data_IF_771665280550
#
_entry.id   IF_771665280550
#
_cell.length_a   1.000
_cell.length_b   1.000
_cell.length_c   1.000
_cell.angle_alpha   90.00
_cell.angle_beta   90.00
_cell.angle_gamma   90.00
#
_symmetry.space_group_name_H-M   'P 1'
#
loop_
_entity.id
_entity.type
_entity.pdbx_description
1 polymer ?
#
# COMPACT_ATOMS: atom_id res chain seq x y z
N UNK A 1 59.46 21.56 -0.65
CA UNK A 1 59.19 20.86 1.19
C UNK A 1 58.97 19.77 0.41
N UNK A 2 59.52 18.73 0.94
CA UNK A 2 58.92 17.28 1.16
C UNK A 2 57.85 16.95 1.52
N UNK A 3 56.72 16.55 1.33
CA UNK A 3 55.28 16.13 2.10
C UNK A 3 55.94 15.09 3.16
N UNK A 4 56.01 15.04 4.50
CA UNK A 4 55.68 14.23 5.25
C UNK A 4 55.15 12.81 4.75
N UNK A 5 56.16 11.73 5.17
CA UNK A 5 55.48 10.41 4.88
C UNK A 5 54.43 10.18 5.05
N UNK A 6 53.99 10.59 6.45
CA UNK A 6 52.92 10.52 7.52
C UNK A 6 51.28 11.08 6.33
N UNK A 7 51.63 12.08 5.74
CA UNK A 7 50.59 13.13 5.11
C UNK A 7 50.52 11.79 3.69
N UNK A 8 51.79 11.47 3.19
CA UNK A 8 51.50 10.73 2.05
C UNK A 8 50.42 9.58 1.74
N UNK A 9 50.97 8.64 3.43
CA UNK A 9 49.65 7.63 3.15
C UNK A 9 48.14 7.91 4.42
N UNK A 10 48.23 9.27 4.69
CA UNK A 10 46.74 9.24 4.99
C UNK A 10 46.41 9.79 3.43
N UNK A 11 47.29 10.77 2.55
CA UNK A 11 45.95 10.69 1.88
C UNK A 11 45.68 9.51 0.62
N UNK A 12 46.81 8.07 0.53
CA UNK A 12 46.44 6.86 -0.13
C UNK A 12 45.33 6.73 0.86
N UNK A 13 45.31 6.38 1.96
CA UNK A 13 43.99 6.03 2.92
C UNK A 13 42.96 6.43 2.98
N UNK A 14 42.91 7.76 2.69
CA UNK A 14 41.86 8.34 1.91
C UNK A 14 41.41 8.13 0.90
N UNK A 15 42.25 8.34 -0.27
CA UNK A 15 41.86 7.82 -1.70
C UNK A 15 41.69 6.66 -2.06
N UNK A 16 41.69 5.50 -1.30
CA UNK A 16 41.23 4.43 -1.28
C UNK A 16 40.12 3.96 -0.42
N UNK A 17 39.38 4.97 0.38
CA UNK A 17 38.24 4.65 1.21
C UNK A 17 37.35 5.50 0.19
N UNK A 18 37.30 7.06 -0.42
CA UNK A 18 36.67 7.44 -0.96
C UNK A 18 36.31 6.53 -2.45
N UNK A 19 36.92 5.66 -2.80
CA UNK A 19 37.16 5.60 -3.89
C UNK A 19 36.02 4.39 -3.43
N UNK A 20 36.13 3.23 -2.48
CA UNK A 20 35.12 2.22 -1.78
C UNK A 20 34.38 2.58 -1.86
N UNK A 21 34.26 4.06 -1.18
CA UNK A 21 32.20 4.70 -0.82
C UNK A 21 31.80 5.10 -2.41
N UNK A 22 32.52 5.09 -3.29
CA UNK A 22 31.84 5.59 -4.94
C UNK A 22 31.74 4.57 -5.31
N UNK A 23 32.45 2.98 -5.15
CA UNK A 23 32.12 1.65 -6.02
C UNK A 23 30.85 1.14 -5.14
N UNK A 24 30.63 1.61 -4.35
CA UNK A 24 29.22 0.91 -3.00
C UNK A 24 28.17 1.63 -3.61
N UNK A 25 28.63 3.15 -3.96
CA UNK A 25 27.13 4.11 -4.29
C UNK A 25 26.88 3.54 -5.64
N UNK A 26 27.98 3.05 -6.25
CA UNK A 26 27.69 3.34 -7.74
C UNK A 26 26.97 2.04 -7.70
N UNK A 27 27.07 0.57 -7.46
CA UNK A 27 26.18 -0.55 -7.05
C UNK A 27 25.27 -0.39 -6.90
N UNK A 28 25.04 0.49 -5.47
CA UNK A 28 23.55 0.59 -5.31
C UNK A 28 22.73 1.24 -6.40
N UNK A 29 23.24 1.74 -6.72
CA UNK A 29 22.47 2.94 -7.85
C UNK A 29 22.07 2.10 -8.92
N UNK A 30 23.19 1.47 -9.59
CA UNK A 30 22.96 0.20 -10.26
C UNK A 30 21.67 -0.77 -10.37
N UNK A 31 22.17 -1.28 -9.26
CA UNK A 31 20.64 -2.06 -8.39
C UNK A 31 19.57 -1.70 -8.72
N UNK A 32 19.05 -0.23 -8.11
CA UNK A 32 17.76 0.10 -7.49
C UNK A 32 17.19 0.91 -8.96
N UNK A 33 18.18 1.16 -10.12
CA UNK A 33 17.91 1.68 -11.57
C UNK A 33 16.54 1.16 -12.29
N UNK A 34 16.46 -0.20 -11.95
CA UNK A 34 14.85 -0.92 -12.63
C UNK A 34 13.74 0.02 -12.10
N UNK A 35 14.01 -0.28 -10.44
CA UNK A 35 12.84 0.73 -10.09
C UNK A 35 12.75 1.92 -10.30
N UNK A 36 13.53 3.01 -10.61
CA UNK A 36 13.66 4.27 -10.92
C UNK A 36 12.71 4.57 -12.41
N UNK A 37 13.63 4.04 -13.31
CA UNK A 37 13.53 3.09 -14.62
C UNK A 37 11.74 3.11 -14.71
N UNK A 38 11.17 2.07 -13.89
CA UNK A 38 9.69 1.71 -14.09
C UNK A 38 8.63 3.33 -13.70
N UNK A 39 9.57 3.91 -12.33
CA UNK A 39 8.81 4.68 -11.79
C UNK A 39 8.88 6.19 -13.11
N UNK A 40 10.06 6.49 -13.65
CA UNK A 40 9.83 7.63 -14.73
C UNK A 40 8.92 7.16 -16.00
N UNK A 41 9.28 5.66 -15.79
CA UNK A 41 8.19 5.17 -17.54
C UNK A 41 6.85 5.80 -17.04
N UNK A 42 6.50 5.29 -15.74
CA UNK A 42 4.94 5.85 -15.38
C UNK A 42 4.61 7.52 -15.51
N UNK A 43 5.31 8.05 -14.66
CA UNK A 43 4.83 9.44 -14.59
C UNK A 43 4.86 9.82 -16.20
N UNK A 44 5.81 9.64 -17.05
CA UNK A 44 5.75 9.96 -18.45
C UNK A 44 5.14 9.56 -19.66
N UNK A 45 4.48 8.25 -18.75
CA UNK A 45 2.65 8.06 -19.55
C UNK A 45 1.80 8.56 -19.05
N UNK A 46 1.53 8.98 -18.20
CA UNK A 46 0.18 9.83 -17.57
C UNK A 46 0.70 11.29 -18.06
N UNK A 47 1.72 11.91 -18.18
CA UNK A 47 1.90 12.87 -18.49
C UNK A 47 1.33 13.16 -20.10
N UNK A 48 1.59 12.22 -20.87
CA UNK A 48 1.16 11.98 -22.32
C UNK A 48 -0.29 11.59 -22.14
N UNK A 49 -1.29 11.38 -21.28
CA UNK A 49 -2.20 10.90 -21.01
C UNK A 49 -2.73 9.57 -21.11
N UNK A 50 -1.79 8.79 -21.62
CA UNK A 50 -1.85 7.46 -22.25
C UNK A 50 -1.97 6.23 -20.79
N UNK A 51 -2.58 6.20 -20.25
CA UNK A 51 -3.22 5.69 -19.24
C UNK A 51 -3.59 4.50 -18.79
N UNK A 52 -3.61 3.83 -20.36
CA UNK A 52 -3.74 2.36 -20.56
C UNK A 52 -2.09 1.95 -20.40
N UNK A 53 -1.28 2.29 -21.35
CA UNK A 53 0.05 1.88 -21.03
C UNK A 53 1.02 2.18 -19.98
N UNK A 54 0.37 3.52 -19.06
CA UNK A 54 1.04 3.24 -17.28
C UNK A 54 0.00 2.22 -16.91
N UNK A 55 -0.95 1.46 -17.06
CA UNK A 55 -1.57 0.27 -16.17
C UNK A 55 -0.48 -0.79 -16.42
N UNK A 56 -0.39 -0.96 -17.70
CA UNK A 56 0.71 -2.51 -18.07
C UNK A 56 2.61 -1.81 -17.14
N UNK A 57 2.38 -0.98 -16.61
CA UNK A 57 3.67 -0.62 -15.38
C UNK A 57 3.27 -1.29 -13.93
N UNK A 58 1.95 -1.69 -13.64
CA UNK A 58 1.15 -2.36 -12.45
C UNK A 58 1.64 -3.63 -12.35
N UNK A 59 1.87 -4.15 -11.51
CA UNK A 59 1.52 -5.69 -11.22
C UNK A 59 0.16 -6.08 -11.08
N UNK A 60 0.34 -7.55 -11.72
CA UNK A 60 -1.23 -8.37 -12.49
C UNK A 60 -1.78 -8.17 -10.77
N UNK A 61 -1.52 -7.96 -9.80
CA UNK A 61 -1.78 -8.09 -8.28
C UNK A 61 -2.85 -6.84 -8.28
N UNK A 62 -3.13 -6.02 -9.45
CA UNK A 62 -3.91 -4.64 -9.14
C UNK A 62 -5.00 -4.97 -9.97
N UNK A 63 -6.13 -4.22 -9.63
CA UNK A 63 -7.42 -4.70 -10.06
C UNK A 63 -7.50 -3.82 -11.33
N UNK A 64 -7.44 -3.90 -12.58
CA UNK A 64 -7.51 -3.30 -13.83
C UNK A 64 -8.08 -1.67 -13.65
N UNK A 65 -9.70 -2.18 -13.37
CA UNK A 65 -10.87 -1.23 -13.57
C UNK A 65 -10.56 -0.41 -12.48
N UNK A 66 -10.45 -0.91 -11.44
CA UNK A 66 -9.93 0.41 -10.43
C UNK A 66 -8.83 1.12 -10.68
N UNK A 67 -7.47 0.55 -11.36
CA UNK A 67 -6.60 1.41 -11.72
C UNK A 67 -6.45 2.21 -12.54
N UNK A 68 -7.04 1.91 -13.52
CA UNK A 68 -7.71 2.90 -14.41
C UNK A 68 -8.26 4.29 -13.97
N UNK A 69 -9.32 4.05 -13.37
CA UNK A 69 -10.29 5.35 -12.61
C UNK A 69 -8.85 5.80 -11.64
N UNK A 70 -8.18 5.57 -10.64
CA UNK A 70 -7.29 5.62 -10.09
C UNK A 70 -5.60 6.50 -10.58
N UNK A 71 -5.82 6.08 -11.72
CA UNK A 71 -4.18 6.43 -12.45
C UNK A 71 -5.17 7.95 -12.70
N UNK A 72 -6.39 7.91 -13.60
CA UNK A 72 -6.77 9.20 -13.89
C UNK A 72 -7.10 10.30 -13.03
N UNK A 73 -7.13 10.11 -12.02
CA UNK A 73 -7.63 10.50 -10.63
C UNK A 73 -6.37 11.62 -10.35
N UNK A 74 -5.17 10.52 -10.04
CA UNK A 74 -4.10 10.67 -9.10
C UNK A 74 -3.67 11.49 -10.41
N UNK A 75 -3.70 11.60 -12.06
CA UNK A 75 -2.75 12.21 -12.82
C UNK A 75 -3.22 13.88 -12.62
N UNK A 76 -4.96 13.70 -13.01
CA UNK A 76 -5.77 14.97 -12.82
C UNK A 76 -5.42 15.65 -11.26
N UNK A 77 -5.43 15.28 -10.16
CA UNK A 77 -5.05 15.82 -8.99
C UNK A 77 -4.19 16.76 -8.95
N UNK A 78 -3.37 15.84 -9.46
CA UNK A 78 -1.59 16.43 -9.29
C UNK A 78 -0.87 16.96 -10.50
N UNK A 79 -2.07 17.26 -11.45
CA UNK A 79 -1.49 17.94 -12.33
C UNK A 79 -0.25 17.43 -13.46
N UNK A 80 -0.21 16.65 -13.58
CA UNK A 80 0.98 15.19 -13.69
C UNK A 80 1.21 15.76 -15.63
N UNK A 81 0.44 16.10 -16.32
CA UNK A 81 0.19 16.99 -17.40
C UNK A 81 2.13 18.13 -17.25
N UNK A 82 2.33 18.45 -16.18
CA UNK A 82 3.53 19.69 -15.92
C UNK A 82 4.57 18.61 -15.51
N UNK A 83 4.68 17.44 -15.53
CA UNK A 83 5.35 16.77 -14.94
C UNK A 83 6.67 16.65 -15.47
N UNK A 84 8.01 17.10 -14.80
CA UNK A 84 9.26 17.39 -15.36
C UNK A 84 10.25 16.33 -14.81
N UNK A 85 10.35 16.00 -13.82
CA UNK A 85 11.25 14.58 -13.45
C UNK A 85 10.63 14.03 -12.26
N UNK A 86 11.47 12.96 -11.64
CA UNK A 86 11.36 12.61 -10.20
C UNK A 86 12.98 12.76 -9.46
N UNK A 87 12.54 12.61 -8.31
CA UNK A 87 13.69 12.98 -7.21
C UNK A 87 13.34 12.00 -6.10
N UNK A 88 14.54 11.03 -5.64
CA UNK A 88 14.22 9.68 -4.95
C UNK A 88 15.74 10.20 -3.46
N UNK A 89 14.95 10.20 -2.29
CA UNK A 89 15.51 10.50 -1.41
C UNK A 89 15.73 9.07 -0.51
N UNK A 90 15.09 8.04 -0.79
CA UNK A 90 15.30 6.51 -0.93
C UNK A 90 14.73 5.10 -1.84
N UNK A 91 15.66 4.50 -2.11
CA UNK A 91 15.80 3.61 -2.96
C UNK A 91 16.19 2.05 -1.92
N UNK A 92 15.29 1.05 -2.31
CA UNK A 92 15.72 0.25 -1.36
C UNK A 92 15.05 -1.52 -2.05
N UNK A 93 15.51 -2.37 -1.80
CA UNK A 93 15.56 -3.45 -2.58
C UNK A 93 15.54 -4.43 -1.31
N UNK A 94 14.18 -5.78 -1.24
CA UNK A 94 14.64 -6.39 -0.25
C UNK A 94 14.24 -7.81 -1.08
N UNK A 95 14.39 -8.93 -1.17
CA UNK A 95 14.37 -9.98 -2.33
C UNK A 95 13.93 -9.84 -3.72
N UNK A 96 12.38 -9.85 -3.14
CA UNK A 96 11.65 -9.76 -4.82
C UNK A 96 10.91 -8.37 -4.97
N UNK A 97 11.02 -7.41 -3.34
CA UNK A 97 10.13 -6.16 -3.18
C UNK A 97 11.39 -5.13 -3.17
N UNK A 98 10.57 -4.19 -4.24
CA UNK A 98 11.32 -2.74 -4.03
C UNK A 98 10.30 -1.49 -3.60
N UNK A 99 11.06 -0.17 -3.14
CA UNK A 99 10.65 0.65 -2.46
C UNK A 99 11.50 1.81 -2.67
N UNK A 100 11.17 3.21 -3.19
CA UNK A 100 11.19 4.56 -3.68
C UNK A 100 10.37 5.00 -3.24
N UNK A 101 11.37 5.90 -2.47
CA UNK A 101 10.75 7.13 -1.67
C UNK A 101 11.22 8.38 -2.19
N UNK A 102 10.38 9.76 -2.04
CA UNK A 102 10.87 10.89 -3.14
C UNK A 102 9.67 11.36 -3.58
N UNK A 103 9.69 12.39 -4.40
CA UNK A 103 9.01 13.09 -4.75
C UNK A 103 8.83 13.15 -6.68
N UNK A 104 7.62 13.76 -6.87
CA UNK A 104 7.16 14.10 -8.39
C UNK A 104 7.31 15.45 -8.05
N UNK A 105 8.68 15.91 -9.15
CA UNK A 105 8.50 17.45 -9.69
C UNK A 105 7.89 18.34 -10.96
N UNK A 106 7.09 19.06 -10.72
CA UNK A 106 6.39 19.59 -11.95
C UNK A 106 7.52 20.73 -12.26
N UNK A 107 6.94 21.05 -14.06
CA UNK A 107 7.29 22.44 -14.52
C UNK A 107 7.22 23.64 -13.74
N UNK A 108 5.42 23.89 -12.68
CA UNK A 108 5.38 24.72 -11.86
C UNK A 108 6.47 25.48 -10.80
N UNK A 109 7.23 24.75 -10.45
CA UNK A 109 7.76 24.11 -9.04
C UNK A 109 7.05 23.24 -8.07
N UNK A 110 5.97 22.71 -8.31
CA UNK A 110 5.14 22.00 -7.02
C UNK A 110 5.79 21.02 -7.00
N UNK A 111 5.73 20.27 -5.81
CA UNK A 111 6.99 19.05 -5.71
C UNK A 111 5.69 17.80 -4.92
N UNK A 112 5.33 16.72 -5.14
CA UNK A 112 4.33 16.09 -4.97
C UNK A 112 5.15 14.75 -4.26
N UNK A 113 5.19 14.08 -2.53
CA UNK A 113 6.12 13.68 -2.33
C UNK A 113 5.16 12.58 -2.71
N UNK A 114 5.95 11.09 -2.85
CA UNK A 114 5.30 9.98 -2.92
C UNK A 114 5.97 8.75 -2.57
N UNK A 115 5.32 7.49 -2.22
CA UNK A 115 6.43 6.12 -1.86
C UNK A 115 5.43 5.53 -3.00
N UNK A 116 6.51 4.52 -3.58
CA UNK A 116 6.25 3.61 -4.56
C UNK A 116 6.94 2.56 -4.19
N UNK A 117 6.01 1.37 -4.23
CA UNK A 117 6.52 -0.10 -3.86
C UNK A 117 6.24 -0.82 -5.02
N UNK A 118 7.00 -1.57 -5.15
CA UNK A 118 7.32 -2.70 -6.29
C UNK A 118 7.52 -4.03 -5.78
N UNK A 119 7.22 -4.91 -7.28
CA UNK A 119 7.69 -6.14 -6.94
C UNK A 119 8.60 -6.57 -8.37
N UNK A 120 9.06 -7.62 -8.19
CA UNK A 120 9.55 -8.31 -8.93
C UNK A 120 8.90 -9.04 -10.05
N UNK A 121 8.52 -9.08 -11.20
CA UNK A 121 7.73 -9.84 -12.33
C UNK A 121 8.89 -10.21 -13.03
N UNK A 122 9.26 -11.32 -13.11
CA UNK A 122 10.58 -12.00 -13.72
C UNK A 122 11.82 -11.20 -13.54
N UNK A 123 12.48 -10.60 -14.72
CA UNK A 123 13.93 -9.76 -15.21
C UNK A 123 13.10 -8.22 -14.81
N UNK A 124 12.19 -8.04 -14.19
CA UNK A 124 11.47 -6.44 -14.70
C UNK A 124 10.92 -6.21 -12.99
N UNK A 125 11.10 -5.04 -13.00
CA UNK A 125 10.43 -4.53 -11.72
C UNK A 125 8.63 -3.57 -12.39
N UNK A 126 7.43 -4.56 -11.70
CA UNK A 126 6.37 -3.97 -11.40
C UNK A 126 5.88 -3.19 -10.66
N UNK A 127 5.02 -1.93 -10.68
CA UNK A 127 4.50 -1.26 -9.65
C UNK A 127 3.98 -1.83 -8.80
N UNK A 128 3.31 -2.20 -7.62
CA UNK A 128 2.69 -2.91 -6.77
C UNK A 128 1.30 -1.44 -6.25
N UNK A 129 2.05 -0.40 -5.40
CA UNK A 129 1.16 0.90 -4.99
C UNK A 129 2.06 1.79 -5.71
N UNK A 130 1.48 2.92 -5.25
CA UNK A 130 1.44 4.19 -5.14
C UNK A 130 0.82 5.11 -3.85
N UNK A 131 1.54 5.83 -3.28
CA UNK A 131 0.69 6.48 -2.00
C UNK A 131 1.33 7.92 -2.15
N UNK A 132 0.25 9.13 -2.19
CA UNK A 132 0.65 10.15 -1.58
C UNK A 132 1.26 10.72 -0.57
N UNK A 133 2.12 11.23 -0.11
CA UNK A 133 2.32 11.81 1.07
C UNK A 133 1.57 13.40 1.10
N UNK A 134 0.22 13.40 1.66
CA UNK A 134 0.07 15.10 2.05
C UNK A 134 0.21 15.64 3.38
N UNK A 135 1.76 16.75 3.25
CA UNK A 135 1.85 17.60 4.15
C UNK A 135 0.26 18.53 4.54
N UNK A 136 0.01 18.65 5.31
CA UNK A 136 -1.25 19.74 5.77
C UNK A 136 -2.37 19.42 6.57
N UNK A 137 -2.44 18.08 7.25
CA UNK A 137 -3.72 17.66 7.83
C UNK A 137 -2.98 17.49 9.48
N UNK A 138 -3.06 18.42 10.41
CA UNK A 138 -2.68 18.51 11.63
C UNK A 138 -3.37 16.55 12.23
N UNK A 139 -1.99 15.86 12.07
CA UNK A 139 -2.11 14.49 12.68
C UNK A 139 -1.54 14.57 13.91
N UNK A 140 -1.31 14.70 15.18
CA UNK A 140 -0.41 14.47 16.49
C UNK A 140 -0.61 12.96 16.14
N UNK A 141 0.62 13.02 16.32
CA UNK A 141 2.21 11.70 17.19
C UNK A 141 1.86 10.47 15.67
N UNK A 142 3.19 11.48 14.24
CA UNK A 142 3.33 10.83 12.99
C UNK A 142 3.32 9.29 12.98
N UNK A 143 2.54 8.27 12.44
CA UNK A 143 2.96 6.91 11.95
C UNK A 143 2.93 7.16 10.90
N UNK A 144 3.79 7.59 9.56
CA UNK A 144 4.06 7.89 9.12
C UNK A 144 3.31 7.28 7.62
N UNK A 145 2.41 7.50 7.26
CA UNK A 145 1.13 6.79 5.74
C UNK A 145 0.18 5.84 7.05
N UNK A 146 0.33 6.02 7.94
CA UNK A 146 -1.45 5.57 7.85
C UNK A 146 -2.88 6.49 7.89
N UNK A 147 -3.84 5.78 7.70
CA UNK A 147 -4.53 6.88 6.59
C UNK A 147 -5.26 7.60 7.77
N UNK A 148 -5.98 8.51 6.85
CA UNK A 148 -6.93 9.07 8.56
C UNK A 148 -7.86 8.48 9.46
N UNK A 149 -7.95 9.21 10.20
CA UNK A 149 -9.21 8.27 11.14
C UNK A 149 -10.74 7.54 10.40
N UNK A 150 -10.72 9.12 9.59
CA UNK A 150 -12.03 9.32 9.05
C UNK A 150 -11.94 7.70 7.79
N UNK A 151 -10.86 7.70 6.75
CA UNK A 151 -10.97 6.60 5.97
C UNK A 151 -10.57 5.29 6.78
N UNK A 152 -9.76 5.37 7.54
CA UNK A 152 -10.17 4.02 8.80
C UNK A 152 -11.31 3.44 9.13
N UNK A 153 -12.19 4.36 9.59
CA UNK A 153 -13.86 4.06 9.80
C UNK A 153 -14.30 3.71 8.51
N UNK A 154 -13.99 4.31 7.51
CA UNK A 154 -14.86 4.23 5.80
C UNK A 154 -14.53 2.63 5.75
N UNK A 155 -12.90 2.23 5.33
CA UNK A 155 -12.74 1.10 4.97
C UNK A 155 -13.10 -0.47 6.11
N UNK A 156 -12.82 0.30 7.40
CA UNK A 156 -13.47 -0.92 8.87
C UNK A 156 -15.25 -0.83 8.16
N UNK A 157 -15.83 -0.40 8.33
CA UNK A 157 -17.77 -0.25 7.96
C UNK A 157 -17.62 -1.30 6.86
N UNK A 158 -16.94 -0.73 5.30
CA UNK A 158 -17.10 -1.48 4.38
C UNK A 158 -16.93 -2.80 4.41
N UNK A 159 -15.74 -3.01 5.25
CA UNK A 159 -15.26 -4.59 5.25
C UNK A 159 -16.03 -5.28 5.95
N UNK A 160 -16.38 -4.31 7.27
CA UNK A 160 -17.63 -5.09 8.19
C UNK A 160 -19.00 -5.37 7.61
N UNK A 161 -19.61 -4.53 6.88
CA UNK A 161 -20.72 -4.83 6.07
C UNK A 161 -20.61 -6.00 4.90
N UNK A 162 -19.50 -6.03 4.42
CA UNK A 162 -19.74 -7.12 3.46
C UNK A 162 -19.52 -8.51 3.83
N UNK A 163 -18.91 -8.81 5.11
CA UNK A 163 -18.78 -9.48 6.13
C UNK A 163 -20.27 -10.05 6.28
N UNK A 164 -20.91 -8.89 6.97
CA UNK A 164 -22.47 -9.61 7.64
C UNK A 164 -23.26 -9.61 6.24
N UNK A 165 -23.05 -9.54 4.85
CA UNK A 165 -23.70 -9.34 4.25
C UNK A 165 -23.90 -10.88 3.41
N UNK A 166 -22.00 -11.02 3.05
CA UNK A 166 -21.77 -12.05 2.94
C UNK A 166 -22.47 -13.35 4.34
N UNK A 167 -22.39 -13.45 5.27
CA UNK A 167 -23.35 -14.20 6.41
C UNK A 167 -24.46 -14.02 5.80
N UNK A 168 -25.10 -13.20 5.90
CA UNK A 168 -26.90 -13.11 5.57
C UNK A 168 -27.32 -14.17 4.42
N UNK A 169 -26.19 -14.14 3.23
CA UNK A 169 -25.99 -14.43 2.01
C UNK A 169 -26.00 -15.76 1.79
N UNK A 170 -25.33 -16.69 3.04
CA UNK A 170 -24.46 -17.65 3.33
C UNK A 170 -23.53 -17.92 1.83
N UNK A 171 -22.72 -16.54 1.65
CA UNK A 171 -21.96 -16.96 0.35
C UNK A 171 -21.04 -16.21 0.79
N UNK A 172 -19.53 -16.50 0.73
CA UNK A 172 -18.50 -15.26 1.28
C UNK A 172 -17.87 -15.39 -0.60
N UNK A 173 -18.53 -15.71 -1.39
CA UNK A 173 -17.66 -15.23 -3.07
C UNK A 173 -17.63 -13.76 -2.85
N UNK A 174 -18.32 -13.10 -2.91
CA UNK A 174 -18.32 -11.29 -2.82
C UNK A 174 -17.47 -10.73 -2.23
N UNK A 175 -17.19 -11.61 -0.52
CA UNK A 175 -15.73 -10.93 0.41
C UNK A 175 -14.43 -11.17 -0.49
N UNK A 176 -14.75 -12.19 -0.69
CA UNK A 176 -13.28 -12.91 -1.31
C UNK A 176 -13.00 -11.75 -2.72
N UNK A 177 -14.19 -11.94 -3.42
CA UNK A 177 -13.73 -11.11 -5.01
C UNK A 177 -13.34 -9.70 -4.91
N UNK A 178 -13.81 -8.62 -3.25
CA UNK A 178 -13.75 -7.25 -3.21
C UNK A 178 -12.08 -7.82 -2.01
N UNK A 179 -11.78 -8.68 -1.73
CA UNK A 179 -10.56 -9.01 -1.21
C UNK A 179 -8.90 -8.95 -1.75
N UNK A 180 -7.73 -8.47 -1.21
CA UNK A 180 -6.39 -8.40 -2.31
C UNK A 180 -6.37 -9.38 -3.22
N UNK A 181 -5.99 -9.14 -4.60
CA UNK A 181 -5.23 -10.44 -5.15
C UNK A 181 -3.99 -10.60 -4.66
N UNK A 182 -3.52 -10.31 -3.94
CA UNK A 182 -2.55 -10.27 -2.84
C UNK A 182 -2.98 -12.01 -2.16
N UNK A 183 -4.12 -11.82 -1.57
CA UNK A 183 -5.15 -12.55 -0.61
C UNK A 183 -5.34 -13.69 -1.48
N UNK A 184 -5.92 -13.14 -2.34
CA UNK A 184 -6.58 -14.09 -3.87
C UNK A 184 -6.09 -15.19 -3.86
N UNK A 185 -4.17 -14.99 -4.14
CA UNK A 185 -3.15 -15.94 -5.09
C UNK A 185 -2.82 -16.87 -3.62
N UNK A 186 -2.99 -16.15 -2.38
CA UNK A 186 -2.78 -17.41 -1.20
C UNK A 186 -4.22 -18.27 -0.62
N UNK A 187 -5.27 -18.13 -1.04
CA UNK A 187 -6.54 -18.41 -0.41
C UNK A 187 -7.66 -19.16 -1.54
N UNK A 188 -8.33 -19.50 -1.62
CA UNK A 188 -9.20 -20.14 -2.24
C UNK A 188 -10.37 -19.87 -1.64
N UNK A 189 -12.15 -19.66 -2.80
CA UNK A 189 -13.03 -19.14 -2.16
C UNK A 189 -13.42 -20.16 -1.50
N UNK A 190 -13.39 -21.67 -0.75
CA UNK A 190 -13.75 -23.13 -0.19
C UNK A 190 -13.43 -22.61 0.81
N UNK A 191 -12.02 -22.42 0.45
CA UNK A 191 -10.77 -21.99 1.75
C UNK A 191 -11.39 -21.13 3.07
N UNK A 192 -11.73 -19.79 2.43
CA UNK A 192 -12.50 -19.06 3.00
C UNK A 192 -13.88 -19.08 3.70
N UNK A 193 -14.77 -20.11 2.76
CA UNK A 193 -15.82 -20.00 3.28
C UNK A 193 -16.01 -20.98 4.32
N UNK A 194 -15.06 -22.22 4.39
CA UNK A 194 -14.76 -23.24 5.67
C UNK A 194 -14.11 -22.18 6.56
N UNK A 195 -13.58 -21.70 6.68
CA UNK A 195 -13.36 -20.76 7.53
C UNK A 195 -13.98 -20.31 8.40
N UNK A 196 -15.56 -19.36 7.47
CA UNK A 196 -16.41 -18.62 8.35
C UNK A 196 -17.44 -19.11 8.27
N UNK A 197 -17.59 -20.72 7.58
CA UNK A 197 -18.88 -21.21 7.59
C UNK A 197 -19.49 -21.01 9.37
N UNK A 198 -18.55 -21.37 10.54
CA UNK A 198 -19.60 -21.47 11.63
C UNK A 198 -20.33 -20.11 11.90
N UNK A 199 -19.95 -18.68 11.18
CA UNK A 199 -21.25 -17.78 11.19
C UNK A 199 -22.28 -17.49 10.39
N UNK A 200 -22.28 -18.93 9.41
CA UNK A 200 -24.16 -19.20 8.73
C UNK A 200 -25.24 -19.30 10.07
N UNK A 201 -24.82 -19.70 11.12
CA UNK A 201 -25.58 -20.16 12.01
C UNK A 201 -26.51 -18.29 12.58
N UNK A 202 -25.89 -17.15 12.39
CA UNK A 202 -26.43 -16.14 12.51
C UNK A 202 -27.07 -15.54 11.70
N UNK A 203 -27.49 -16.38 10.07
CA UNK A 203 -28.63 -15.91 9.04
C UNK A 203 -29.57 -16.74 9.39
N UNK A 204 -30.06 -17.76 10.46
CA UNK A 204 -31.12 -18.61 10.05
C UNK A 204 -32.16 -17.94 11.16
N UNK A 205 -31.93 -16.93 12.19
CA UNK A 205 -33.06 -16.55 13.19
C UNK A 205 -33.22 -14.99 12.67
N UNK A 206 -34.42 -14.73 13.41
CA UNK A 206 -34.61 -12.96 13.74
C UNK A 206 -33.79 -12.54 14.58
N UNK A 207 -33.46 -12.99 15.34
CA UNK A 207 -32.55 -12.50 16.51
C UNK A 207 -31.05 -11.66 16.19
N UNK A 208 -30.54 -13.17 15.65
CA UNK A 208 -29.39 -13.10 14.86
C UNK A 208 -29.15 -12.06 13.43
N UNK A 209 -30.18 -12.07 12.60
CA UNK A 209 -30.72 -11.26 11.73
C UNK A 209 -30.21 -9.59 12.00
N UNK A 210 -31.86 -9.52 13.47
CA UNK A 210 -30.84 -8.26 13.96
C UNK A 210 -30.22 -7.75 14.39
N UNK A 211 -29.32 -8.73 14.82
CA UNK A 211 -27.51 -8.58 15.37
C UNK A 211 -26.76 -7.73 13.88
N UNK A 212 -26.84 -8.78 12.97
CA UNK A 212 -26.14 -8.32 11.66
C UNK A 212 -26.59 -6.93 11.59
N UNK A 213 -27.48 -6.29 11.43
CA UNK A 213 -28.79 -5.25 11.10
C UNK A 213 -28.28 -4.40 11.91
N UNK A 214 -28.09 -4.48 13.11
CA UNK A 214 -27.42 -3.64 14.44
C UNK A 214 -25.78 -3.42 14.07
N UNK A 215 -25.58 -4.33 13.68
CA UNK A 215 -23.71 -4.22 13.54
C UNK A 215 -23.31 -3.49 12.08
N UNK A 216 -23.85 -3.40 10.93
CA UNK A 216 -23.78 -3.11 10.04
C UNK A 216 -24.12 -1.43 10.27
N UNK A 217 -24.91 -0.54 11.38
CA UNK A 217 -25.68 0.65 11.50
C UNK A 217 -24.62 1.39 12.27
N UNK A 218 -23.84 0.00 13.53
CA UNK A 218 -23.07 1.10 14.08
C UNK A 218 -21.87 1.17 13.70
N UNK A 219 -21.26 1.99 14.54
CA UNK A 219 -19.73 2.43 14.49
C UNK A 219 -18.70 2.17 14.98
N UNK A 220 -17.72 1.43 14.44
CA UNK A 220 -16.29 0.32 15.63
C UNK A 220 -15.81 1.92 16.38
N UNK A 221 -15.45 1.38 17.87
CA UNK A 221 -14.32 1.80 18.38
C UNK A 221 -12.84 1.02 18.36
N UNK A 222 -11.90 1.99 18.20
CA UNK A 222 -10.44 1.26 17.75
C UNK A 222 -10.23 0.63 19.24
N UNK A 223 -9.46 -0.38 19.44
CA UNK A 223 -9.37 -0.68 21.23
C UNK A 223 -7.68 0.02 21.09
N UNK A 224 -6.44 0.08 19.79
CA UNK A 224 -5.35 0.39 19.23
C UNK A 224 -5.43 1.40 18.02
N UNK A 225 -4.09 2.37 18.27
CA UNK A 225 -3.75 2.91 17.12
C UNK A 225 -3.59 2.27 15.98
N UNK A 226 -4.08 2.24 14.96
CA UNK A 226 -3.59 1.63 13.55
C UNK A 226 -2.05 2.10 13.24
N UNK A 227 -1.63 0.83 13.10
CA UNK A 227 -0.32 0.86 12.41
C UNK A 227 -0.10 -0.05 11.21
N UNK A 228 0.71 0.35 10.03
CA UNK A 228 1.34 -0.31 9.34
C UNK A 228 2.86 -1.50 9.96
N UNK A 229 2.72 -2.20 9.46
CA UNK A 229 4.36 -3.12 9.90
C UNK A 229 5.07 -3.20 8.83
N UNK A 230 6.05 -3.35 8.96
CA UNK A 230 7.72 -3.71 8.08
C UNK A 230 7.10 -4.18 6.92
N UNK A 231 6.04 -5.06 7.04
CA UNK A 231 5.28 -5.72 5.65
C UNK A 231 4.68 -4.54 4.91
N UNK A 232 4.52 -3.74 5.12
CA UNK A 232 3.73 -2.96 4.93
C UNK A 232 1.77 -2.76 5.17
N UNK A 233 1.79 -4.11 5.79
CA UNK A 233 0.11 -4.11 6.09
C UNK A 233 -0.04 -3.49 6.89
N UNK A 234 -1.37 -2.30 6.55
CA UNK A 234 -2.02 -1.70 7.50
C UNK A 234 -3.11 -2.73 8.66
N UNK A 235 -2.87 -2.71 9.92
CA UNK A 235 -3.43 -3.00 10.71
C UNK A 235 -4.45 -2.96 11.76
N UNK A 236 -5.85 -2.72 11.66
CA UNK A 236 -7.07 -2.34 12.16
C UNK A 236 -7.64 -3.29 13.59
N UNK A 237 -7.49 -2.79 15.06
CA UNK A 237 -7.87 -3.93 15.63
C UNK A 237 -8.66 -2.19 16.38
N UNK A 238 -10.65 -2.92 16.38
CA UNK A 238 -11.30 -2.49 17.32
C UNK A 238 -12.77 -3.67 17.77
N UNK A 239 -13.50 -3.03 18.01
CA UNK A 239 -14.89 -3.61 18.57
C UNK A 239 -16.18 -2.71 18.26
N UNK A 240 -17.01 -3.35 17.89
CA UNK A 240 -18.58 -2.50 17.75
C UNK A 240 -19.19 -3.03 19.16
N UNK A 241 -19.87 -1.74 19.90
CA UNK A 241 -20.39 -1.72 21.20
C UNK A 241 -21.77 -2.45 20.99
N UNK A 242 -21.72 -3.40 20.47
CA UNK A 242 -23.15 -4.27 20.66
C UNK A 242 -23.43 -5.53 21.22
N UNK A 243 -24.59 -6.30 21.59
CA UNK A 243 -24.49 -7.03 22.20
C UNK A 243 -24.90 -8.55 21.93
N UNK A 244 -24.40 -9.78 21.78
CA UNK A 244 -22.43 -9.76 22.42
C UNK A 244 -21.55 -8.95 21.44
N UNK A 245 -20.56 -8.29 21.78
CA UNK A 245 -19.84 -7.19 21.41
C UNK A 245 -19.09 -7.90 19.70
N UNK A 246 -19.05 -7.27 18.53
CA UNK A 246 -18.34 -7.61 17.81
C UNK A 246 -16.86 -7.27 17.96
N UNK A 247 -15.53 -8.15 18.35
CA UNK A 247 -14.37 -7.74 17.94
C UNK A 247 -13.62 -7.84 16.58
N UNK A 248 -12.57 -7.40 15.85
CA UNK A 248 -11.97 -7.91 14.93
C UNK A 248 -10.48 -7.39 14.79
N UNK A 249 -10.11 -8.07 14.26
CA UNK A 249 -8.13 -7.51 13.52
C UNK A 249 -8.86 -7.66 11.94
N UNK A 250 -8.49 -6.64 11.63
CA UNK A 250 -8.63 -6.27 10.10
C UNK A 250 -7.26 -6.12 9.88
N UNK A 251 -6.76 -6.50 8.67
CA UNK A 251 -5.36 -6.51 7.63
C UNK A 251 -5.82 -5.81 6.57
N UNK A 252 -4.85 -5.29 5.44
CA UNK A 252 -5.03 -4.28 4.82
C UNK A 252 -4.08 -4.27 3.97
N UNK A 253 -3.48 -4.60 2.25
CA UNK A 253 -2.20 -4.05 1.67
C UNK A 253 -2.71 -3.07 0.77
N UNK A 254 -1.69 -2.05 0.42
CA UNK A 254 -2.24 -1.51 -0.69
C UNK A 254 -1.91 -1.82 -2.36
N UNK A 255 -2.67 -1.84 -2.78
CA UNK A 255 -2.56 -2.19 -3.87
C UNK A 255 -3.30 -1.65 -5.32
N UNK A 256 -2.28 -0.78 -6.30
CA UNK A 256 -2.93 0.31 -6.64
C UNK A 256 -2.31 1.61 -6.27
N UNK A 257 -3.77 2.12 -5.65
CA UNK A 257 -3.99 3.43 -4.59
C UNK A 257 -5.12 3.07 -3.75
N UNK A 258 -5.51 1.56 -3.33
CA UNK A 258 -6.61 1.68 -2.44
C UNK A 258 -5.86 0.57 -1.82
N UNK A 259 -6.26 0.41 -0.15
CA UNK A 259 -6.41 -0.34 0.92
C UNK A 259 -7.35 -1.81 0.33
N UNK A 260 -6.81 -2.68 -0.12
CA UNK A 260 -7.68 -3.93 -0.27
C UNK A 260 -7.16 -5.04 1.15
N UNK A 261 -8.13 -5.56 1.16
CA UNK A 261 -8.23 -6.74 2.62
C UNK A 261 -7.57 -7.74 2.26
N UNK A 262 -6.56 -8.03 3.39
CA UNK A 262 -5.44 -8.79 3.34
C UNK A 262 -5.92 -10.31 4.33
N UNK A 263 -6.57 -9.86 5.45
CA UNK A 263 -6.91 -11.00 5.62
C UNK A 263 -8.02 -10.46 7.31
N UNK A 264 -8.84 -11.10 7.45
CA UNK A 264 -9.68 -10.58 9.23
C UNK A 264 -9.89 -11.32 9.66
N UNK A 265 -10.07 -11.11 10.78
CA UNK A 265 -9.78 -12.49 12.65
C UNK A 265 -11.21 -11.52 13.18
N UNK A 266 -12.14 -11.84 13.72
CA UNK A 266 -13.11 -11.64 14.10
C UNK A 266 -14.01 -12.36 15.09
N UNK A 267 -14.66 -12.09 16.43
CA UNK A 267 -15.14 -12.84 17.51
C UNK A 267 -16.57 -11.80 17.60
N UNK A 268 -17.67 -13.06 18.03
CA UNK A 268 -19.04 -12.31 18.34
C UNK A 268 -19.00 -13.66 19.82
#
# INVERSE_FOLDING_TARGET
MKIPKFFQILLIGLGSLTTVIAILIAFVFQATSGLTAAADKLFSKLKEGNTKAAMQLFSQQVDDQTLEKELKTFARKNSLDDFKNTSWSNRSITMNSGTLEGSINLEDGTTIPVTISFQKSGSDWSIFSIKEKRSGVISSASTEGVPSEKDLLTITAETTDLFATSIKENDFQKLYSASSKTWQNETTPDQLEQAFKPFFKLSKNKQSLTYLNNLTRSTPAFTEEAIINDQNVLIIKGRYMIDPPYTFTYSYVMEGFSWKLLGLKVSI
#
